data_IF_037042795363
#
_entry.id   IF_037042795363
#
_cell.length_a   1.000
_cell.length_b   1.000
_cell.length_c   1.000
_cell.angle_alpha   90.00
_cell.angle_beta   90.00
_cell.angle_gamma   90.00
#
_symmetry.space_group_name_H-M   'P 1'
#
loop_
_entity.id
_entity.type
_entity.pdbx_description
1 polymer ?
#
# COMPACT_ATOMS: atom_id res chain seq x y z
N UNK A 1 10.97 -2.38 7.51
CA UNK A 1 11.34 -3.67 7.99
C UNK A 1 12.15 -3.99 8.80
N UNK A 2 13.53 -2.81 8.78
CA UNK A 2 14.32 -3.25 9.95
C UNK A 2 14.26 -3.29 11.47
N UNK A 3 13.09 -1.87 11.94
CA UNK A 3 12.63 -1.43 13.27
C UNK A 3 11.86 -2.72 13.61
N UNK A 4 10.63 -3.25 12.67
CA UNK A 4 10.01 -3.98 12.95
C UNK A 4 10.56 -5.52 13.66
N UNK A 5 11.98 -5.98 12.48
CA UNK A 5 12.79 -7.22 12.87
C UNK A 5 13.51 -6.91 14.55
N UNK A 6 13.70 -5.94 14.66
CA UNK A 6 14.51 -5.67 15.81
C UNK A 6 13.37 -5.51 17.24
N UNK A 7 12.74 -5.48 17.23
CA UNK A 7 11.11 -5.55 17.88
C UNK A 7 10.73 -6.62 18.20
N UNK A 8 10.93 -7.74 17.04
CA UNK A 8 10.46 -8.87 17.02
C UNK A 8 11.65 -9.56 18.02
N UNK A 9 12.92 -9.42 17.78
CA UNK A 9 14.04 -10.12 18.62
C UNK A 9 13.93 -9.75 19.92
N UNK A 10 13.68 -8.56 20.31
CA UNK A 10 13.39 -7.52 21.59
C UNK A 10 12.02 -8.51 22.29
N UNK A 11 11.32 -9.05 22.00
CA UNK A 11 9.83 -9.58 22.26
C UNK A 11 10.28 -11.16 22.40
N UNK A 12 10.83 -11.66 21.80
CA UNK A 12 11.30 -13.17 21.56
C UNK A 12 12.52 -13.35 22.83
N UNK A 13 13.12 -12.04 23.44
CA UNK A 13 14.35 -12.13 24.57
C UNK A 13 13.09 -12.47 25.92
N UNK A 14 11.82 -11.37 25.54
CA UNK A 14 10.99 -10.92 26.67
C UNK A 14 10.26 -12.88 26.94
N UNK A 15 10.49 -14.00 25.92
CA UNK A 15 9.84 -14.77 25.97
C UNK A 15 8.06 -14.28 25.57
N UNK A 16 8.13 -12.79 24.69
CA UNK A 16 6.91 -12.89 24.21
C UNK A 16 6.55 -13.18 22.89
N UNK A 17 6.69 -14.77 22.54
CA UNK A 17 7.19 -15.35 21.26
C UNK A 17 5.77 -15.06 20.03
N UNK A 18 4.62 -15.18 20.65
CA UNK A 18 3.42 -14.84 19.82
C UNK A 18 3.57 -13.60 18.99
N UNK A 19 3.81 -12.45 19.72
CA UNK A 19 3.95 -11.38 19.65
C UNK A 19 5.42 -10.69 18.93
N UNK A 20 6.35 -11.57 18.72
CA UNK A 20 7.54 -11.27 18.37
C UNK A 20 7.32 -12.49 16.86
N UNK A 21 6.60 -12.96 16.78
CA UNK A 21 5.73 -13.67 15.15
C UNK A 21 5.28 -13.01 14.78
N UNK A 22 4.34 -12.16 15.13
CA UNK A 22 3.63 -10.88 14.34
C UNK A 22 4.67 -9.98 14.16
N UNK A 23 5.54 -9.85 15.14
CA UNK A 23 6.46 -8.66 14.39
C UNK A 23 7.45 -8.73 12.82
N UNK A 24 7.84 -9.97 13.35
CA UNK A 24 8.30 -10.71 12.20
C UNK A 24 7.81 -10.60 11.05
N UNK A 25 6.61 -10.86 10.71
CA UNK A 25 5.58 -11.01 9.60
C UNK A 25 5.54 -9.83 8.93
N UNK A 26 5.59 -8.48 10.22
CA UNK A 26 5.38 -7.60 9.87
C UNK A 26 6.48 -7.10 8.79
N UNK A 27 8.23 -7.35 9.33
CA UNK A 27 8.65 -7.25 8.98
C UNK A 27 8.99 -7.60 7.68
N UNK A 28 8.73 -9.10 7.45
CA UNK A 28 9.08 -9.77 6.08
C UNK A 28 7.74 -8.88 4.88
N UNK A 29 6.73 -8.56 5.24
CA UNK A 29 5.40 -7.85 4.66
C UNK A 29 6.55 -6.57 4.43
N UNK A 30 6.66 -5.73 4.73
CA UNK A 30 7.03 -4.15 4.68
C UNK A 30 8.66 -4.35 4.51
N UNK A 31 9.28 -5.61 3.99
CA UNK A 31 10.31 -5.82 3.11
C UNK A 31 9.65 -6.05 1.60
N UNK A 32 8.89 -6.87 1.47
CA UNK A 32 8.52 -7.26 -0.04
C UNK A 32 7.93 -6.00 -0.33
N UNK A 33 7.13 -5.20 0.48
CA UNK A 33 6.27 -3.96 -0.33
C UNK A 33 7.36 -2.96 -0.49
N UNK A 34 8.36 -2.61 0.12
CA UNK A 34 9.28 -1.66 -0.54
C UNK A 34 10.39 -2.29 -1.13
N UNK A 35 10.32 -3.37 -2.12
CA UNK A 35 10.61 -3.73 -3.31
C UNK A 35 9.50 -3.85 -4.10
N UNK A 36 8.43 -3.83 -3.53
CA UNK A 36 7.14 -3.86 -5.04
C UNK A 36 7.26 -2.03 -5.40
N UNK A 37 7.06 -1.27 -4.43
CA UNK A 37 7.60 0.02 -4.35
C UNK A 37 8.09 0.74 -5.35
N UNK A 38 9.80 -0.01 -5.40
CA UNK A 38 10.72 0.59 -6.27
C UNK A 38 10.28 0.07 -7.77
N UNK A 39 9.66 -0.81 -7.70
CA UNK A 39 8.76 -1.22 -8.81
C UNK A 39 7.98 -0.32 -9.34
N UNK A 40 7.37 0.46 -8.62
CA UNK A 40 6.32 1.32 -9.23
C UNK A 40 5.05 0.89 -8.54
N UNK A 41 4.75 -0.51 -8.03
CA UNK A 41 4.01 -1.20 -7.70
C UNK A 41 3.45 -0.66 -5.71
N UNK A 42 2.07 0.00 -5.45
CA UNK A 42 1.71 0.08 -4.09
C UNK A 42 0.97 -1.11 -3.25
N UNK A 43 1.04 -2.04 -3.29
CA UNK A 43 -0.02 -3.10 -2.94
C UNK A 43 -0.84 -2.40 -1.84
N UNK A 44 -2.16 -2.74 -1.65
CA UNK A 44 -2.96 -2.26 -0.70
C UNK A 44 -2.90 -3.37 0.43
N UNK A 45 -3.12 -4.50 0.35
CA UNK A 45 -3.42 -5.72 1.21
C UNK A 45 -1.96 -6.51 1.38
N UNK A 46 -1.69 -7.37 2.38
CA UNK A 46 -0.47 -8.36 2.85
C UNK A 46 -0.99 -9.30 1.77
N UNK A 47 -2.39 -9.84 1.54
CA UNK A 47 -2.01 -10.72 0.09
C UNK A 47 -2.03 -10.28 -1.02
N UNK A 48 -2.33 -9.40 -1.10
CA UNK A 48 -1.64 -8.97 -2.85
C UNK A 48 0.21 -8.15 -2.54
N UNK A 49 0.31 -8.02 -1.80
CA UNK A 49 1.71 -7.94 -1.48
C UNK A 49 2.52 -9.36 -1.69
N UNK A 50 2.25 -10.04 -1.17
CA UNK A 50 2.55 -11.69 -1.47
C UNK A 50 2.28 -11.95 -2.87
N UNK A 51 1.48 -11.72 -3.38
CA UNK A 51 1.01 -12.61 -4.39
C UNK A 51 1.89 -11.67 -6.24
N UNK A 52 2.05 -9.96 -5.65
CA UNK A 52 2.84 -9.35 -6.50
C UNK A 52 4.52 -9.43 -6.42
N UNK A 53 4.43 -10.29 -4.88
CA UNK A 53 6.07 -10.57 -5.10
C UNK A 53 6.45 -11.22 -5.22
N UNK A 54 5.66 -12.43 -5.22
CA UNK A 54 6.05 -13.53 -5.52
C UNK A 54 5.92 -13.81 -7.40
N UNK A 55 4.90 -13.06 -7.85
CA UNK A 55 4.85 -12.72 -9.37
C UNK A 55 6.54 -12.31 -9.83
N UNK A 56 6.96 -10.97 -9.24
CA UNK A 56 8.00 -10.26 -9.16
C UNK A 56 8.89 -11.49 -9.14
N UNK A 57 9.05 -12.35 -8.33
CA UNK A 57 10.44 -13.20 -7.69
C UNK A 57 10.25 -14.22 -9.06
N UNK A 58 9.45 -14.75 -9.92
CA UNK A 58 9.30 -15.55 -10.73
C UNK A 58 10.05 -14.89 -12.26
N UNK A 59 9.58 -13.36 -12.32
CA UNK A 59 9.98 -12.44 -13.54
C UNK A 59 11.38 -11.84 -13.51
N UNK A 60 11.89 -11.26 -12.32
CA UNK A 60 12.99 -10.84 -12.04
C UNK A 60 14.33 -11.65 -11.17
N UNK A 61 14.15 -12.08 -10.31
CA UNK A 61 14.70 -12.87 -9.74
C UNK A 61 15.85 -12.27 -8.75
N UNK A 62 15.42 -11.20 -8.23
CA UNK A 62 16.44 -10.66 -6.96
C UNK A 62 16.39 -10.97 -5.90
N UNK A 63 15.34 -11.65 -5.58
CA UNK A 63 15.61 -12.26 -4.19
C UNK A 63 15.56 -14.18 -4.05
N UNK A 64 16.56 -14.55 -3.13
CA UNK A 64 16.33 -15.78 -3.34
C UNK A 64 15.42 -16.84 -3.30
N UNK A 65 15.03 -18.25 -4.68
CA UNK A 65 13.90 -18.95 -4.60
C UNK A 65 13.58 -19.65 -3.85
N UNK A 66 14.12 -20.11 -2.85
CA UNK A 66 13.59 -20.10 -1.32
C UNK A 66 12.69 -19.32 -0.65
N UNK A 67 12.68 -18.39 -0.86
CA UNK A 67 11.09 -17.21 -0.76
C UNK A 67 10.35 -17.10 -1.65
N UNK A 68 10.13 -18.30 -2.34
CA UNK A 68 8.51 -18.61 -3.20
C UNK A 68 7.54 -18.47 -2.51
N UNK A 69 6.19 -18.39 -2.77
CA UNK A 69 5.21 -18.51 -1.86
C UNK A 69 5.33 -18.08 -0.43
N UNK A 70 5.67 -17.02 -0.50
CA UNK A 70 5.85 -15.88 1.02
C UNK A 70 4.66 -15.96 1.89
N UNK A 71 3.50 -16.20 1.33
CA UNK A 71 2.34 -15.95 2.18
C UNK A 71 2.42 -17.13 3.19
N UNK A 72 2.52 -18.29 2.26
CA UNK A 72 2.27 -19.66 2.32
C UNK A 72 3.37 -19.76 3.56
N UNK A 73 4.69 -19.51 3.79
CA UNK A 73 5.64 -19.70 4.40
C UNK A 73 5.84 -18.71 5.60
N UNK A 74 5.02 -17.71 5.61
CA UNK A 74 5.45 -16.79 7.14
C UNK A 74 3.73 -16.30 7.13
N UNK A 75 2.63 -16.54 6.62
CA UNK A 75 1.49 -16.38 6.77
C UNK A 75 0.66 -17.31 8.19
N UNK A 76 1.39 -18.80 8.45
CA UNK A 76 1.30 -19.65 9.40
C UNK A 76 2.26 -18.45 10.57
N UNK A 77 0.88 -17.53 11.08
CA UNK A 77 1.36 -17.03 12.56
C UNK A 77 1.38 -18.29 13.88
N UNK A 78 1.14 -19.08 13.85
CA UNK A 78 1.03 -20.10 14.79
C UNK A 78 -0.09 -20.20 15.89
N UNK A 79 -0.20 -21.16 17.35
CA UNK A 79 -1.41 -20.87 17.68
C UNK A 79 -1.06 -19.62 19.09
N UNK A 80 -1.61 -18.96 19.47
CA UNK A 80 -1.59 -17.97 20.62
C UNK A 80 -0.14 -18.46 22.02
N UNK A 81 -0.36 -20.01 22.21
CA UNK A 81 0.89 -20.13 22.56
C UNK A 81 2.09 -20.61 22.01
N UNK A 82 2.78 -19.72 20.75
CA UNK A 82 3.27 -20.39 20.54
C UNK A 82 4.72 -20.64 21.06
N UNK A 83 5.43 -21.73 20.64
CA UNK A 83 6.86 -22.12 21.02
C UNK A 83 7.98 -21.22 20.89
N UNK A 84 9.18 -21.32 21.22
CA UNK A 84 10.30 -20.36 21.33
C UNK A 84 11.12 -20.96 20.10
N UNK A 85 10.79 -22.54 20.07
CA UNK A 85 11.49 -22.86 18.41
C UNK A 85 10.79 -22.36 17.17
N UNK A 86 9.27 -22.24 17.37
CA UNK A 86 8.25 -21.98 16.62
C UNK A 86 8.69 -20.27 15.70
N UNK A 87 8.53 -19.69 17.21
CA UNK A 87 9.17 -18.37 17.18
C UNK A 87 10.52 -17.70 16.70
N UNK A 88 11.78 -18.76 17.02
CA UNK A 88 12.93 -18.55 16.54
C UNK A 88 12.74 -18.90 15.18
N UNK A 89 12.54 -20.07 14.46
CA UNK A 89 12.34 -20.28 12.93
C UNK A 89 11.73 -19.08 12.19
N UNK A 90 10.74 -18.76 12.50
CA UNK A 90 10.18 -17.72 12.43
C UNK A 90 10.76 -16.44 12.13
N UNK A 91 11.63 -15.96 13.14
CA UNK A 91 12.56 -14.81 13.15
C UNK A 91 13.54 -14.63 12.55
N UNK A 92 14.30 -16.45 12.16
CA UNK A 92 15.13 -16.54 11.22
C UNK A 92 14.96 -16.01 10.01
N UNK A 93 13.93 -16.98 9.54
CA UNK A 93 13.04 -16.28 7.82
C UNK A 93 12.97 -15.01 8.12
N UNK A 94 12.61 -14.22 8.60
CA UNK A 94 12.36 -13.08 8.42
C UNK A 94 13.52 -12.06 8.61
N UNK A 95 14.62 -12.50 9.19
CA UNK A 95 15.44 -12.18 9.19
C UNK A 95 16.14 -11.77 7.72
N UNK A 96 16.53 -13.34 7.18
CA UNK A 96 17.32 -13.21 6.25
C UNK A 96 16.24 -13.10 5.11
N UNK A 97 15.06 -13.36 4.81
CA UNK A 97 14.28 -12.39 4.02
C UNK A 97 14.45 -10.76 4.19
N UNK A 98 15.03 -10.02 5.06
CA UNK A 98 15.10 -8.55 5.04
C UNK A 98 16.07 -8.33 4.30
N UNK A 99 17.12 -8.89 5.02
CA UNK A 99 18.74 -8.84 4.31
C UNK A 99 18.44 -9.65 3.26
N UNK A 100 17.63 -10.54 2.67
CA UNK A 100 17.88 -10.29 0.83
C UNK A 100 16.94 -9.34 0.14
N UNK A 101 15.96 -8.76 0.50
CA UNK A 101 15.28 -7.60 0.37
C UNK A 101 16.16 -5.94 0.26
N UNK A 102 16.51 -5.87 1.02
CA UNK A 102 17.63 -4.76 1.16
C UNK A 102 18.65 -4.97 0.33
N UNK A 103 19.35 -6.49 -0.05
CA UNK A 103 20.56 -6.16 -1.46
C UNK A 103 19.94 -6.27 -2.35
N UNK A 104 18.76 -6.80 -3.19
CA UNK A 104 18.04 -6.60 -4.18
C UNK A 104 17.71 -5.45 -4.20
N UNK A 105 17.23 -4.05 -3.16
CA UNK A 105 17.18 -2.79 -3.19
C UNK A 105 18.72 -2.01 -3.68
N UNK A 106 19.47 -2.46 -3.03
CA UNK A 106 20.52 -1.74 -3.40
C UNK A 106 21.34 -2.45 -4.77
N UNK A 107 20.99 -3.43 -5.28
CA UNK A 107 21.14 -4.01 -6.34
C UNK A 107 20.38 -3.17 -7.89
N UNK A 108 19.10 -2.58 -7.37
CA UNK A 108 18.31 -1.84 -8.39
C UNK A 108 18.80 -0.76 -7.83
N UNK A 109 19.30 0.19 -7.03
CA UNK A 109 19.41 0.98 -6.83
C UNK A 109 21.36 1.31 -7.60
N UNK A 110 22.07 0.25 -7.92
CA UNK A 110 23.29 0.57 -8.69
C UNK A 110 22.69 0.62 -10.13
N UNK A 111 22.13 -0.74 -10.71
CA UNK A 111 21.27 -0.36 -12.08
C UNK A 111 21.21 0.83 -12.15
N UNK A 112 19.89 1.55 -11.74
CA UNK A 112 19.57 2.77 -12.03
C UNK A 112 20.70 3.78 -11.63
N UNK A 113 21.83 3.65 -11.00
CA UNK A 113 22.52 4.85 -10.81
C UNK A 113 23.37 4.51 -12.53
N UNK A 114 23.65 2.93 -12.82
CA UNK A 114 24.43 2.80 -13.90
C UNK A 114 23.37 3.33 -15.17
N UNK A 115 22.72 3.08 -15.06
CA UNK A 115 21.96 3.47 -16.74
C UNK A 115 21.70 4.98 -16.49
N UNK A 116 21.52 6.07 -15.46
CA UNK A 116 21.73 7.27 -15.38
C UNK A 116 23.10 7.82 -16.16
N UNK A 117 23.79 6.92 -15.89
CA UNK A 117 25.41 7.63 -16.08
C UNK A 117 25.47 7.23 -18.14
N UNK A 118 24.60 6.86 -18.55
CA UNK A 118 24.50 6.54 -20.23
C UNK A 118 23.85 7.85 -20.38
N UNK A 119 23.10 8.60 -20.15
CA UNK A 119 22.43 9.60 -20.82
C UNK A 119 22.42 10.77 -20.29
N UNK A 120 23.96 11.42 -21.20
CA UNK A 120 24.27 12.35 -21.95
C UNK A 120 24.50 12.76 -22.91
N UNK A 121 22.96 12.64 -23.84
CA UNK A 121 23.24 14.24 -25.05
C UNK A 121 21.97 13.61 -25.65
N UNK A 122 22.00 15.10 -26.09
CA UNK A 122 20.50 15.58 -27.00
C UNK A 122 18.86 15.83 -25.91
N UNK A 123 19.40 17.17 -25.64
CA UNK A 123 18.72 18.33 -25.48
C UNK A 123 18.36 18.95 -26.92
N UNK A 124 17.01 19.56 -27.16
CA UNK A 124 16.79 20.74 -27.89
C UNK A 124 15.11 19.97 -28.90
N UNK A 125 14.23 20.75 -29.30
CA UNK A 125 14.06 21.48 -29.09
C UNK A 125 12.60 21.80 -30.20
N UNK A 126 11.10 22.59 -29.46
CA UNK A 126 10.03 22.84 -30.32
C UNK A 126 9.30 21.88 -30.59
N UNK A 127 7.62 21.84 -30.50
CA UNK A 127 6.91 23.32 -30.30
C UNK A 127 4.98 22.57 -29.66
N UNK A 128 4.66 23.89 -29.68
CA UNK A 128 2.96 23.86 -29.43
C UNK A 128 2.03 22.72 -30.05
N UNK A 129 1.31 22.32 -29.65
CA UNK A 129 -0.66 22.37 -29.51
C UNK A 129 -0.91 22.22 -31.09
N UNK A 130 -2.27 22.13 -31.21
CA UNK A 130 -3.21 20.97 -30.51
C UNK A 130 -4.42 19.60 -31.75
N UNK A 131 -4.55 18.47 -31.10
CA UNK A 131 -6.00 18.07 -31.44
C UNK A 131 -5.76 17.50 -32.70
N UNK A 132 -6.73 16.45 -33.16
CA UNK A 132 -8.23 15.78 -32.66
C UNK A 132 -8.42 14.36 -32.66
N UNK A 133 -9.31 13.83 -31.74
CA UNK A 133 -10.13 12.87 -31.35
C UNK A 133 -10.56 11.78 -32.52
N UNK A 134 -10.81 10.87 -31.66
CA UNK A 134 -11.84 9.56 -32.11
C UNK A 134 -12.12 8.17 -31.12
N UNK A 135 -12.98 8.44 -30.41
CA UNK A 135 -14.20 7.92 -29.95
C UNK A 135 -14.50 6.90 -29.66
N UNK A 136 -14.90 5.77 -28.55
CA UNK A 136 -16.31 5.22 -27.80
C UNK A 136 -16.96 4.47 -28.91
N UNK A 137 -17.76 3.26 -28.15
CA UNK A 137 -18.73 3.52 -27.46
C UNK A 137 -18.92 2.48 -26.35
N UNK A 138 -19.32 2.94 -24.84
CA UNK A 138 -20.13 3.57 -24.36
C UNK A 138 -20.98 2.16 -23.63
N UNK A 139 -21.25 2.10 -22.32
CA UNK A 139 -21.92 2.65 -21.21
C UNK A 139 -23.19 2.13 -20.29
N UNK A 140 -23.91 2.00 -19.63
CA UNK A 140 -24.14 3.15 -18.66
C UNK A 140 -23.31 3.55 -17.42
N UNK A 141 -22.75 4.70 -17.15
CA UNK A 141 -23.46 5.50 -16.20
C UNK A 141 -24.16 5.81 -15.21
N UNK A 142 -23.75 6.40 -14.07
CA UNK A 142 -24.44 7.63 -13.42
C UNK A 142 -23.26 8.64 -12.45
N UNK A 143 -22.91 10.05 -12.90
CA UNK A 143 -22.51 10.94 -12.10
C UNK A 143 -21.12 11.02 -12.40
N UNK A 144 -19.90 11.58 -12.65
CA UNK A 144 -19.19 12.37 -13.22
C UNK A 144 -18.48 13.24 -12.16
N UNK A 145 -17.73 13.40 -11.20
CA UNK A 145 -17.09 14.63 -10.42
C UNK A 145 -15.51 14.03 -11.40
N UNK A 146 -14.62 15.44 -11.22
CA UNK A 146 -13.48 14.91 -12.26
C UNK A 146 -12.32 14.36 -10.97
N UNK A 147 -13.29 14.30 -9.97
CA UNK A 147 -11.85 14.25 -8.64
C UNK A 147 -11.43 12.62 -8.45
N UNK A 148 -9.91 12.31 -8.39
CA UNK A 148 -9.70 11.32 -8.13
C UNK A 148 -10.29 10.93 -7.05
N UNK A 149 -10.66 9.16 -7.23
CA UNK A 149 -11.05 8.42 -6.58
C UNK A 149 -9.96 7.44 -6.15
N UNK A 150 -10.58 7.26 -4.42
CA UNK A 150 -9.57 6.50 -3.65
C UNK A 150 -10.35 5.91 -2.87
N UNK A 151 -10.18 4.32 -3.31
CA UNK A 151 -11.18 3.35 -2.81
C UNK A 151 -10.32 2.93 -1.37
N UNK A 152 -11.10 2.98 -0.48
CA UNK A 152 -10.78 2.32 0.83
C UNK A 152 -11.72 1.02 1.36
N UNK A 153 -12.55 0.50 0.66
CA UNK A 153 -13.68 -0.27 0.88
C UNK A 153 -12.81 -1.50 1.54
N UNK A 154 -13.29 -2.41 2.53
CA UNK A 154 -11.99 -3.50 2.93
C UNK A 154 -11.37 -2.64 4.14
N UNK A 155 -11.23 -1.46 4.25
CA UNK A 155 -10.03 -0.87 5.27
C UNK A 155 -10.69 -0.06 6.81
N UNK A 156 -10.62 -0.94 7.55
CA UNK A 156 -11.14 -1.10 8.97
C UNK A 156 -10.24 0.45 9.46
N UNK A 157 -11.16 1.21 10.27
CA UNK A 157 -11.53 1.91 10.99
C UNK A 157 -9.99 2.17 12.30
N UNK A 158 -9.21 2.92 12.42
CA UNK A 158 -9.36 4.51 11.94
C UNK A 158 -8.30 4.41 10.69
N UNK A 159 -8.01 3.29 10.07
CA UNK A 159 -6.83 3.10 9.15
C UNK A 159 -7.61 4.19 8.07
N UNK A 160 -8.72 4.02 7.47
CA UNK A 160 -9.68 4.44 6.58
C UNK A 160 -9.46 6.31 6.49
N UNK A 161 -9.66 6.66 7.82
CA UNK A 161 -9.61 8.15 7.94
C UNK A 161 -8.33 8.48 8.19
N UNK A 162 -7.28 8.18 8.42
CA UNK A 162 -5.95 8.76 8.29
C UNK A 162 -5.65 8.47 7.07
N UNK A 163 -5.89 7.24 5.92
CA UNK A 163 -5.39 7.70 4.80
C UNK A 163 -6.64 8.44 3.80
N UNK A 164 -7.16 8.58 4.07
CA UNK A 164 -7.86 9.84 3.51
C UNK A 164 -7.02 11.27 4.07
N UNK A 165 -7.78 11.24 5.04
CA UNK A 165 -6.32 12.57 5.57
C UNK A 165 -5.11 12.48 4.86
N UNK A 166 -4.42 12.01 4.70
CA UNK A 166 -2.86 11.40 4.53
C UNK A 166 -3.30 11.73 2.76
N UNK A 167 -4.02 11.77 2.10
CA UNK A 167 -4.23 12.07 0.66
C UNK A 167 -5.01 13.72 0.68
N UNK A 168 -5.26 13.80 1.34
CA UNK A 168 -6.46 15.17 0.97
C UNK A 168 -4.72 16.08 1.48
N UNK A 169 -3.53 15.68 2.70
CA UNK A 169 -2.76 16.59 2.91
C UNK A 169 -1.85 16.92 1.75
N UNK A 170 -1.92 15.88 0.94
CA UNK A 170 -0.79 16.07 -0.47
C UNK A 170 -1.50 16.51 -1.61
N UNK A 171 -2.92 16.86 -1.36
CA UNK A 171 -3.62 17.83 -2.34
C UNK A 171 -3.21 18.86 -2.10
N UNK A 172 -3.93 19.80 -3.46
CA UNK A 172 -3.64 21.61 -3.13
C UNK A 172 -5.81 21.98 -2.67
N UNK A 173 -5.37 23.09 -1.77
CA UNK A 173 -6.75 23.82 -1.34
C UNK A 173 -7.72 23.76 -2.70
N UNK A 174 -8.94 23.39 -2.14
CA UNK A 174 -10.03 23.60 -3.30
C UNK A 174 -10.11 22.32 -4.23
N UNK A 175 -8.71 21.12 -3.83
CA UNK A 175 -9.06 20.00 -4.89
C UNK A 175 -10.25 19.24 -4.35
N UNK A 176 -10.94 18.28 -5.15
CA UNK A 176 -11.63 17.23 -4.12
C UNK A 176 -11.57 15.88 -4.38
N UNK A 177 -11.29 15.02 -3.45
CA UNK A 177 -11.40 13.55 -3.48
C UNK A 177 -12.85 12.80 -3.37
N UNK A 178 -13.11 12.00 -4.09
CA UNK A 178 -13.87 11.18 -4.07
C UNK A 178 -13.54 9.97 -3.39
N UNK A 179 -14.01 9.24 -2.42
CA UNK A 179 -13.84 8.20 -1.20
C UNK A 179 -14.67 6.88 -1.05
N UNK A 180 -14.02 6.18 -1.62
CA UNK A 180 -15.16 4.78 -1.46
C UNK A 180 -14.63 4.06 -0.19
N UNK A 181 -16.20 3.85 0.82
CA UNK A 181 -16.24 3.02 2.12
C UNK A 181 -17.20 1.85 2.01
N UNK A 182 -16.80 0.90 2.57
CA UNK A 182 -17.60 0.19 3.52
C UNK A 182 -19.21 1.05 4.05
N UNK A 183 -20.13 0.03 3.68
CA UNK A 183 -21.37 0.42 5.35
C UNK A 183 -20.99 0.18 6.75
N UNK A 184 -21.54 0.85 7.21
CA UNK A 184 -21.48 0.56 8.99
C UNK A 184 -20.87 1.71 9.10
N UNK A 185 -19.71 1.50 10.25
CA UNK A 185 -18.57 2.85 11.30
C UNK A 185 -17.80 3.75 9.56
N UNK A 186 -17.33 2.63 9.05
CA UNK A 186 -16.52 3.33 8.04
C UNK A 186 -17.44 4.90 7.42
N UNK A 187 -18.72 4.73 6.77
CA UNK A 187 -19.00 5.81 6.05
C UNK A 187 -19.79 6.69 7.49
N UNK A 188 -19.96 6.46 8.55
CA UNK A 188 -20.13 7.57 9.82
C UNK A 188 -19.05 7.92 10.53
N UNK A 189 -17.75 7.66 10.49
CA UNK A 189 -16.86 7.99 11.09
C UNK A 189 -15.89 8.99 10.28
N UNK A 190 -16.07 8.86 8.72
CA UNK A 190 -14.78 9.15 8.16
C UNK A 190 -15.08 10.69 7.58
N UNK A 191 -16.83 11.17 7.69
CA UNK A 191 -17.22 11.95 7.08
C UNK A 191 -17.32 13.05 8.21
N UNK A 192 -17.63 12.23 9.45
CA UNK A 192 -17.75 13.18 10.61
C UNK A 192 -16.36 13.71 11.06
N UNK A 193 -15.66 12.80 10.79
CA UNK A 193 -13.79 13.18 10.95
C UNK A 193 -13.09 14.05 10.23
N UNK A 194 -14.09 14.28 9.14
CA UNK A 194 -12.96 14.94 8.09
C UNK A 194 -13.88 16.59 7.86
N UNK A 195 -15.13 16.45 8.66
CA UNK A 195 -15.27 17.72 9.26
C UNK A 195 -15.11 18.48 10.15
N UNK A 196 -14.86 17.92 10.92
CA UNK A 196 -14.35 18.12 12.63
C UNK A 196 -13.25 18.71 12.07
N UNK A 197 -11.84 17.74 10.99
CA UNK A 197 -10.66 18.55 10.51
C UNK A 197 -10.48 19.64 9.72
N UNK A 198 -12.09 20.12 9.49
CA UNK A 198 -12.53 21.47 8.44
C UNK A 198 -12.56 21.35 7.27
N UNK A 199 -12.38 19.74 6.57
CA UNK A 199 -12.72 19.75 5.59
C UNK A 199 -14.00 19.57 4.94
N UNK A 200 -14.59 19.78 3.64
CA UNK A 200 -15.66 20.29 3.19
C UNK A 200 -16.48 18.72 2.69
N UNK A 201 -17.24 17.82 3.07
CA UNK A 201 -17.86 16.89 2.60
C UNK A 201 -18.90 17.29 1.80
N UNK A 202 -18.81 17.11 0.01
CA UNK A 202 -20.06 17.80 -0.69
C UNK A 202 -20.69 16.76 -1.04
N UNK A 203 -20.46 15.34 -1.23
CA UNK A 203 -21.40 14.25 -1.79
C UNK A 203 -21.55 13.13 -0.17
N UNK A 204 -22.25 13.04 -0.20
CA UNK A 204 -22.36 11.41 0.37
C UNK A 204 -23.83 10.32 0.33
N UNK A 205 -22.90 9.27 -0.79
CA UNK A 205 -23.89 8.66 -1.99
C UNK A 205 -24.00 6.87 -1.47
N UNK A 206 -24.73 6.00 -1.50
CA UNK A 206 -24.90 4.57 -1.80
C UNK A 206 -24.14 4.45 -3.05
N UNK A 207 -23.12 3.73 -3.37
CA UNK A 207 -22.41 3.00 -4.95
C UNK A 207 -23.42 2.06 -5.74
N UNK A 208 -24.19 1.43 -4.73
CA UNK A 208 -25.12 -0.05 -5.20
C UNK A 208 -26.05 0.41 -4.58
N UNK A 209 -27.41 -0.13 -5.17
CA UNK A 209 -28.74 -0.39 -4.81
C UNK A 209 -29.30 -0.83 -3.15
N UNK A 210 -27.75 -2.07 -2.79
CA UNK A 210 -27.53 -3.03 -2.18
C UNK A 210 -26.84 -2.30 -0.82
N UNK A 211 -26.80 -0.82 -0.67
CA UNK A 211 -26.05 -0.20 0.10
C UNK A 211 -24.85 -0.72 0.89
N UNK A 212 -24.51 -1.75 0.15
CA UNK A 212 -22.90 -2.43 1.08
C UNK A 212 -21.74 -1.19 0.63
N UNK A 213 -21.33 -0.45 -0.18
CA UNK A 213 -20.53 0.56 -0.29
C UNK A 213 -21.23 1.86 -0.52
N UNK A 214 -20.37 2.79 -0.03
CA UNK A 214 -21.09 4.23 -0.15
C UNK A 214 -19.34 5.47 -0.74
N UNK A 215 -20.05 6.02 -1.41
CA UNK A 215 -19.14 7.44 -1.92
C UNK A 215 -19.30 8.09 -1.28
N UNK A 216 -18.69 9.33 -1.20
CA UNK A 216 -18.19 10.26 -0.36
C UNK A 216 -17.11 11.29 -1.03
N UNK A 217 -17.48 12.63 -1.57
CA UNK A 217 -16.96 13.58 -1.80
C UNK A 217 -16.45 14.50 -1.26
N UNK A 218 -15.42 14.82 -1.00
CA UNK A 218 -14.54 15.63 -0.22
C UNK A 218 -13.96 16.57 -0.53
N UNK A 219 -14.02 17.71 -0.45
CA UNK A 219 -13.22 18.98 -1.01
C UNK A 219 -12.19 19.26 0.30
N UNK A 220 -11.13 19.42 -0.11
CA UNK A 220 -9.51 20.12 0.89
C UNK A 220 -10.26 21.59 1.00
N UNK A 221 -10.46 21.89 2.09
CA UNK A 221 -10.66 23.44 2.36
C UNK A 221 -8.91 23.70 3.38
N UNK A 222 -8.20 25.05 3.01
CA UNK A 222 -6.86 25.05 3.85
C UNK A 222 -7.71 25.72 4.85
N UNK A 223 -7.26 24.81 6.09
CA UNK A 223 -7.48 25.39 7.72
C UNK A 223 -6.08 26.27 8.34
#
# INVERSE_FOLDING_TARGET
>A
AEQELYQAKLLAEKHQYAVAVNKAYRAVLAGAKALLVTEGLDPATDAETFSEFDRRLAEKGYVPASYRNLGSQIGDLGPKDTTPGFALTKLTFARGFVEACKAATEQIGKDLKLSQAGKTDEAEDRTATPQPVQTKPAAPASAATGAPVYDLRGVACPLNYVKTKLKLEMMDAGEQLEVWLDAGEPIKNVPMSLRNDGHKVLLEEPLEAEKAHFKILVEKVEA
#
